data_IF_833579547194
#
_entry.id   IF_833579547194
#
_cell.length_a   1.000
_cell.length_b   1.000
_cell.length_c   1.000
_cell.angle_alpha   90.00
_cell.angle_beta   90.00
_cell.angle_gamma   90.00
#
_symmetry.space_group_name_H-M   'P 1'
#
loop_
_entity.id
_entity.type
_entity.pdbx_description
1 polymer ?
#
# COMPACT_ATOMS: atom_id res chain seq x y z
N UNK A 1 30.39 4.49 -21.23
CA UNK A 1 29.21 4.43 -21.20
C UNK A 1 28.49 5.45 -20.69
N UNK A 2 27.07 5.35 -21.78
CA UNK A 2 25.93 6.64 -21.39
C UNK A 2 25.78 6.85 -20.03
N UNK A 3 26.02 8.09 -18.89
CA UNK A 3 25.31 8.07 -17.61
C UNK A 3 24.08 7.65 -18.15
N UNK A 4 23.63 6.59 -16.87
CA UNK A 4 22.31 6.53 -17.21
C UNK A 4 21.65 7.50 -16.51
N UNK A 5 20.36 8.39 -17.26
CA UNK A 5 20.23 9.53 -16.10
C UNK A 5 19.12 8.79 -15.11
N UNK A 6 19.22 8.51 -13.90
CA UNK A 6 18.56 7.84 -12.99
C UNK A 6 16.88 8.65 -12.72
N UNK A 7 16.74 9.69 -13.16
CA UNK A 7 15.52 10.40 -13.11
C UNK A 7 14.49 9.75 -13.97
N UNK A 8 14.99 9.33 -15.08
CA UNK A 8 13.75 8.45 -16.06
C UNK A 8 13.54 7.50 -15.66
N UNK A 9 13.58 6.68 -14.55
CA UNK A 9 13.50 5.63 -13.49
C UNK A 9 12.02 6.00 -12.81
N UNK A 10 12.17 7.31 -12.33
CA UNK A 10 10.75 7.70 -11.57
C UNK A 10 9.50 7.90 -12.58
N UNK A 11 9.57 8.48 -13.30
CA UNK A 11 8.09 8.56 -14.18
C UNK A 11 7.84 7.30 -14.81
N UNK A 12 8.95 6.54 -15.26
CA UNK A 12 8.61 4.95 -15.87
C UNK A 12 7.69 4.20 -14.92
N UNK A 13 8.29 3.96 -13.66
CA UNK A 13 7.76 3.61 -12.46
C UNK A 13 6.53 4.23 -11.78
N UNK A 14 6.12 5.16 -11.93
CA UNK A 14 5.09 6.18 -11.31
C UNK A 14 3.78 5.30 -12.59
N UNK A 15 3.83 5.46 -13.80
CA UNK A 15 3.07 5.08 -14.61
C UNK A 15 3.06 3.60 -14.10
N UNK A 16 3.99 2.55 -14.23
CA UNK A 16 3.56 1.49 -14.38
C UNK A 16 3.01 1.11 -12.78
N UNK A 17 3.17 1.49 -11.55
CA UNK A 17 2.76 1.39 -10.31
C UNK A 17 1.40 1.58 -10.84
N UNK A 18 1.10 3.19 -11.45
CA UNK A 18 -0.50 3.74 -11.64
C UNK A 18 -1.43 2.64 -12.14
N UNK A 19 -0.87 2.22 -13.78
CA UNK A 19 -2.00 0.69 -13.95
C UNK A 19 -1.63 -0.13 -13.31
N UNK A 20 -0.42 -0.55 -12.72
CA UNK A 20 -0.80 -1.45 -11.65
C UNK A 20 -1.86 -1.72 -10.46
N UNK A 21 -2.17 -0.79 -10.33
CA UNK A 21 -3.06 -0.89 -8.80
C UNK A 21 -4.68 -0.53 -9.61
N UNK A 22 -4.87 -0.99 -10.87
CA UNK A 22 -6.39 -1.18 -11.40
C UNK A 22 -6.96 -2.08 -11.00
N UNK A 23 -5.94 -2.71 -10.11
CA UNK A 23 -7.17 -3.74 -9.40
C UNK A 23 -7.82 -3.26 -8.09
N UNK A 24 -7.29 -2.68 -7.80
CA UNK A 24 -8.61 -1.34 -7.00
C UNK A 24 -9.72 -0.66 -7.28
N UNK A 25 -9.81 -0.49 -8.48
CA UNK A 25 -10.61 -0.10 -9.19
C UNK A 25 -12.04 -1.26 -9.62
N UNK A 26 -11.99 -2.32 -8.68
CA UNK A 26 -12.61 -3.33 -9.09
C UNK A 26 -14.22 -3.27 -8.40
N UNK A 27 -14.19 -2.32 -7.80
CA UNK A 27 -16.07 -1.69 -7.51
C UNK A 27 -16.74 -1.35 -8.48
N UNK A 28 -15.88 -0.96 -9.43
CA UNK A 28 -16.24 -0.05 -10.54
C UNK A 28 -16.59 -0.74 -11.56
N UNK A 29 -15.57 -1.69 -12.19
CA UNK A 29 -15.40 -3.06 -12.51
C UNK A 29 -16.56 -4.25 -12.28
N UNK A 30 -16.51 -4.53 -11.29
CA UNK A 30 -17.77 -5.36 -10.70
C UNK A 30 -19.05 -5.12 -11.05
N UNK A 31 -19.46 -4.04 -11.03
CA UNK A 31 -20.63 -3.13 -11.11
C UNK A 31 -21.39 -3.11 -12.34
N UNK A 32 -20.37 -2.88 -13.23
CA UNK A 32 -20.44 -3.17 -15.00
C UNK A 32 -20.64 -4.73 -15.24
N UNK A 33 -19.84 -5.68 -14.55
CA UNK A 33 -20.06 -7.00 -14.34
C UNK A 33 -21.39 -7.37 -14.28
N UNK A 34 -22.17 -7.04 -13.02
CA UNK A 34 -23.40 -7.70 -12.08
C UNK A 34 -24.43 -7.39 -13.03
N UNK A 35 -24.03 -6.20 -13.41
CA UNK A 35 -25.40 -5.02 -14.46
C UNK A 35 -25.66 -6.88 -16.01
N UNK A 36 -24.37 -7.21 -16.17
CA UNK A 36 -24.14 -7.94 -17.71
C UNK A 36 -24.81 -9.34 -16.92
N UNK A 37 -24.60 -10.07 -15.66
CA UNK A 37 -24.47 -11.05 -15.39
C UNK A 37 -25.34 -11.48 -13.93
N UNK A 38 -26.49 -11.00 -14.27
CA UNK A 38 -27.50 -10.42 -12.77
C UNK A 38 -27.84 -11.81 -11.73
N UNK A 39 -27.10 -13.18 -12.24
CA UNK A 39 -26.88 -14.41 -11.26
C UNK A 39 -25.69 -14.67 -10.92
N UNK A 40 -24.78 -13.80 -11.18
CA UNK A 40 -23.87 -13.27 -10.44
C UNK A 40 -23.57 -12.31 -8.92
N UNK A 41 -23.99 -12.99 -7.76
CA UNK A 41 -24.26 -12.72 -6.73
C UNK A 41 -23.02 -11.76 -6.04
N UNK A 42 -23.35 -10.69 -4.94
CA UNK A 42 -22.32 -10.10 -4.68
C UNK A 42 -20.93 -10.59 -4.13
N UNK A 43 -21.63 -11.84 -3.64
CA UNK A 43 -20.54 -12.70 -2.99
C UNK A 43 -19.43 -13.15 -4.01
N UNK A 44 -20.11 -13.55 -5.33
CA UNK A 44 -19.04 -14.46 -6.22
C UNK A 44 -18.12 -13.03 -6.76
N UNK A 45 -18.90 -11.93 -7.00
CA UNK A 45 -18.03 -11.02 -7.36
C UNK A 45 -17.16 -10.42 -6.11
N UNK A 46 -17.65 -10.22 -4.96
CA UNK A 46 -16.02 -10.30 -4.08
C UNK A 46 -14.99 -10.95 -3.84
N UNK A 47 -15.41 -12.30 -4.07
CA UNK A 47 -14.59 -13.53 -4.08
C UNK A 47 -13.24 -13.54 -5.36
N UNK A 48 -13.87 -12.57 -6.60
CA UNK A 48 -12.75 -12.10 -7.73
C UNK A 48 -11.70 -11.51 -7.13
N UNK A 49 -12.12 -10.44 -5.79
CA UNK A 49 -11.14 -9.07 -5.60
C UNK A 49 -10.63 -10.06 -4.18
N UNK A 50 -11.02 -10.97 -3.85
CA UNK A 50 -10.39 -11.27 -2.61
C UNK A 50 -9.01 -12.59 -3.51
N UNK A 51 -9.33 -13.15 -4.18
CA UNK A 51 -8.25 -14.08 -5.12
C UNK A 51 -8.29 -13.16 -5.71
N UNK A 52 -7.85 -11.80 -6.15
CA UNK A 52 -6.82 -10.99 -6.70
C UNK A 52 -6.05 -10.73 -5.83
N UNK A 53 -6.36 -10.15 -3.92
CA UNK A 53 -5.41 -9.54 -3.46
C UNK A 53 -4.40 -11.06 -2.93
N UNK A 54 -4.98 -12.26 -3.24
CA UNK A 54 -3.75 -13.09 -2.35
C UNK A 54 -3.34 -13.68 -3.31
N UNK A 55 -3.05 -13.88 -4.55
CA UNK A 55 -2.18 -13.90 -5.38
C UNK A 55 -1.32 -12.85 -6.16
N UNK A 56 -1.83 -11.43 -5.88
CA UNK A 56 -1.03 -10.20 -5.52
C UNK A 56 -0.08 -10.41 -4.75
N UNK A 57 -0.60 -10.95 -3.58
CA UNK A 57 0.62 -10.85 -2.28
C UNK A 57 1.62 -12.09 -2.97
N UNK A 58 1.29 -13.33 -2.80
CA UNK A 58 1.92 -14.42 -3.72
C UNK A 58 3.02 -13.94 -5.09
N UNK A 59 2.37 -13.09 -5.49
CA UNK A 59 3.31 -12.77 -7.10
C UNK A 59 3.93 -11.74 -6.46
N UNK A 60 3.86 -10.87 -4.98
CA UNK A 60 5.45 -9.83 -4.66
C UNK A 60 6.05 -10.59 -4.18
N UNK A 61 6.06 -11.87 -3.60
CA UNK A 61 7.02 -12.90 -3.05
C UNK A 61 8.21 -13.52 -3.77
N UNK A 62 6.99 -13.82 -5.17
CA UNK A 62 7.64 -14.94 -5.76
C UNK A 62 8.47 -13.56 -6.77
N UNK A 63 8.19 -12.30 -6.94
CA UNK A 63 9.51 -11.15 -7.52
C UNK A 63 10.47 -11.13 -6.58
N UNK A 64 9.99 -11.14 -5.26
CA UNK A 64 11.18 -10.93 -4.34
C UNK A 64 12.13 -11.55 -4.19
N UNK A 65 11.95 -13.25 -4.40
CA UNK A 65 12.67 -14.49 -4.10
C UNK A 65 13.58 -14.29 -5.90
N UNK A 66 12.77 -14.28 -6.94
CA UNK A 66 13.66 -13.93 -8.21
C UNK A 66 14.49 -13.30 -8.60
N UNK A 67 14.11 -12.12 -8.03
CA UNK A 67 14.45 -10.53 -8.66
C UNK A 67 16.18 -10.18 -8.54
N UNK A 68 16.35 -11.24 -7.07
CA UNK A 68 18.12 -11.03 -6.98
C UNK A 68 18.53 -11.84 -7.66
N UNK A 69 17.89 -12.73 -8.26
CA UNK A 69 18.98 -14.19 -9.53
C UNK A 69 18.76 -13.97 -11.16
N UNK A 70 17.39 -13.21 -11.59
CA UNK A 70 17.21 -12.88 -13.15
C UNK A 70 17.26 -11.56 -13.27
N UNK A 71 17.09 -10.55 -12.14
CA UNK A 71 16.78 -9.10 -12.51
C UNK A 71 15.49 -9.23 -12.61
N UNK A 72 15.29 -7.33 -12.91
CA UNK A 72 13.81 -7.04 -12.90
C UNK A 72 12.78 -7.54 -14.26
N UNK A 73 14.07 -7.46 -15.34
CA UNK A 73 13.68 -7.52 -16.78
C UNK A 73 12.64 -9.14 -16.99
N UNK A 74 13.04 -10.10 -16.88
CA UNK A 74 12.60 -11.39 -17.35
C UNK A 74 11.27 -11.42 -15.97
N UNK A 75 11.11 -10.57 -15.09
CA UNK A 75 9.83 -10.77 -14.09
C UNK A 75 8.52 -10.00 -14.47
N UNK A 76 9.48 -8.49 -15.03
CA UNK A 76 8.58 -7.44 -15.57
C UNK A 76 7.98 -8.17 -17.39
N UNK A 77 8.70 -9.00 -17.94
CA UNK A 77 8.02 -9.18 -18.93
C UNK A 77 7.14 -10.52 -19.01
N UNK A 78 7.17 -11.42 -17.56
CA UNK A 78 6.24 -11.78 -17.46
C UNK A 78 4.94 -11.94 -17.29
N UNK A 79 5.13 -10.44 -15.88
CA UNK A 79 3.54 -9.54 -15.69
C UNK A 79 3.22 -8.85 -16.79
N UNK A 80 4.03 -8.35 -17.86
CA UNK A 80 3.48 -7.76 -18.97
C UNK A 80 2.58 -9.36 -20.11
N UNK A 81 2.95 -10.59 -19.92
CA UNK A 81 2.05 -11.30 -20.61
C UNK A 81 0.78 -11.99 -20.18
N UNK A 82 1.02 -11.98 -18.49
CA UNK A 82 0.47 -12.47 -17.33
C UNK A 82 -0.82 -11.68 -17.79
N UNK A 83 -1.24 -10.40 -17.50
CA UNK A 83 -2.07 -9.01 -16.92
C UNK A 83 -2.90 -9.65 -18.14
N UNK A 84 -2.67 -8.68 -19.39
CA UNK A 84 -3.03 -8.51 -20.62
C UNK A 84 -4.30 -9.79 -21.12
N UNK A 85 -3.59 -11.17 -20.90
CA UNK A 85 -4.15 -12.27 -20.83
C UNK A 85 -5.14 -12.63 -19.86
N UNK A 86 -4.62 -12.45 -19.06
CA UNK A 86 -5.74 -12.69 -17.56
C UNK A 86 -6.79 -11.49 -17.87
N UNK A 87 -7.18 -10.34 -18.25
CA UNK A 87 -8.12 -8.80 -19.04
C UNK A 87 -8.90 -9.83 -19.96
N UNK A 88 -8.26 -10.21 -20.77
CA UNK A 88 -8.80 -11.05 -21.83
C UNK A 88 -9.67 -12.17 -22.08
N UNK A 89 -9.25 -13.24 -20.60
CA UNK A 89 -9.82 -14.25 -20.13
C UNK A 89 -10.93 -13.74 -19.25
N UNK A 90 -10.79 -12.62 -18.86
CA UNK A 90 -12.15 -12.03 -18.09
C UNK A 90 -13.20 -11.43 -18.86
N UNK A 91 -12.78 -10.53 -19.94
CA UNK A 91 -13.36 -10.23 -20.90
C UNK A 91 -14.36 -11.51 -21.97
N UNK A 92 -13.76 -12.36 -21.58
CA UNK A 92 -14.74 -13.44 -22.33
C UNK A 92 -15.36 -14.86 -21.83
N UNK A 93 -15.02 -14.22 -20.06
CA UNK A 93 -15.47 -14.80 -19.02
C UNK A 93 -17.28 -15.10 -19.34
N UNK A 94 -17.65 -16.34 -18.81
CA UNK A 94 -19.06 -17.01 -18.75
C UNK A 94 -19.47 -17.35 -17.62
N UNK A 95 -18.55 -17.89 -16.73
CA UNK A 95 -18.48 -18.51 -15.54
C UNK A 95 -17.48 -17.84 -14.37
N UNK A 96 -18.25 -17.38 -13.13
CA UNK A 96 -17.39 -16.91 -12.07
C UNK A 96 -15.73 -17.58 -12.36
N UNK A 97 -15.72 -19.12 -12.48
CA UNK A 97 -14.35 -19.36 -12.43
C UNK A 97 -13.28 -18.85 -13.52
N UNK A 98 -13.90 -18.18 -14.57
CA UNK A 98 -13.08 -17.51 -15.66
C UNK A 98 -12.44 -16.37 -14.87
N UNK A 99 -13.50 -15.65 -14.39
CA UNK A 99 -13.16 -14.38 -13.73
C UNK A 99 -12.27 -14.04 -12.58
N UNK A 100 -12.65 -15.66 -12.01
CA UNK A 100 -11.14 -15.62 -10.89
C UNK A 100 -10.15 -15.67 -10.84
N UNK A 101 -9.52 -16.94 -12.50
CA UNK A 101 -8.62 -17.38 -13.09
C UNK A 101 -8.55 -15.93 -13.74
N UNK A 102 -8.99 -15.12 -14.94
CA UNK A 102 -8.38 -13.73 -15.46
C UNK A 102 -8.00 -13.18 -14.65
N UNK A 103 -9.05 -12.17 -14.15
CA UNK A 103 -9.01 -11.14 -13.44
C UNK A 103 -8.06 -11.59 -12.01
N UNK A 104 -8.83 -12.73 -11.32
CA UNK A 104 -8.52 -12.97 -9.92
C UNK A 104 -7.26 -13.29 -9.87
N UNK A 105 -6.71 -14.37 -10.66
CA UNK A 105 -5.31 -15.19 -10.69
C UNK A 105 -3.74 -14.55 -11.68
N UNK A 106 -4.62 -14.40 -12.32
CA UNK A 106 -3.59 -14.15 -13.55
C UNK A 106 -3.20 -12.54 -13.20
N UNK A 107 -4.28 -11.20 -13.26
CA UNK A 107 -3.86 -10.18 -13.16
C UNK A 107 -3.69 -10.06 -11.40
N UNK A 108 -3.82 -10.44 -10.78
CA UNK A 108 -3.21 -10.38 -9.26
C UNK A 108 -2.26 -11.01 -9.35
N UNK A 109 -1.44 -12.15 -9.92
CA UNK A 109 0.10 -12.34 -9.92
C UNK A 109 0.92 -11.11 -10.59
N UNK A 110 0.22 -10.95 -11.67
CA UNK A 110 1.18 -9.94 -12.79
C UNK A 110 1.26 -8.54 -11.82
N UNK A 111 0.22 -7.61 -11.30
CA UNK A 111 0.39 -6.94 -10.64
C UNK A 111 1.45 -6.60 -9.56
N UNK A 112 1.31 -8.57 -8.47
CA UNK A 112 2.46 -8.64 -7.42
C UNK A 112 3.61 -8.49 -8.40
N UNK A 113 4.13 -9.33 -8.90
CA UNK A 113 5.48 -9.28 -10.17
C UNK A 113 5.92 -8.17 -10.17
N UNK A 114 4.73 -7.17 -11.14
CA UNK A 114 5.13 -5.95 -11.03
C UNK A 114 5.37 -4.58 -9.93
N UNK A 115 4.82 -5.15 -9.03
CA UNK A 115 4.98 -3.68 -7.57
C UNK A 115 5.80 -3.96 -7.11
N UNK A 116 6.58 -5.08 -6.52
CA UNK A 116 7.51 -5.81 -5.92
C UNK A 116 9.19 -5.55 -6.89
N UNK A 117 8.86 -5.67 -7.82
CA UNK A 117 10.18 -5.70 -9.21
C UNK A 117 9.99 -3.83 -9.47
N UNK A 118 9.41 -3.40 -9.34
CA UNK A 118 9.23 -2.01 -9.94
C UNK A 118 9.53 -0.92 -8.27
N UNK A 119 9.22 -0.93 -7.16
CA UNK A 119 9.69 -0.54 -6.21
C UNK A 119 10.68 -0.79 -5.39
N UNK A 120 11.21 -2.43 -5.90
CA UNK A 120 13.03 -2.75 -5.66
C UNK A 120 14.10 -2.18 -6.44
N UNK A 121 13.67 -1.95 -7.52
CA UNK A 121 14.49 -1.23 -9.03
C UNK A 121 14.47 -0.05 -8.85
N UNK A 122 13.71 0.78 -8.99
CA UNK A 122 13.32 2.41 -8.49
C UNK A 122 13.92 2.83 -7.28
N UNK A 123 13.49 2.61 -6.06
CA UNK A 123 14.11 2.74 -4.88
C UNK A 123 15.49 2.50 -4.97
N UNK A 124 16.25 1.52 -5.44
CA UNK A 124 17.85 1.45 -5.62
C UNK A 124 18.79 2.68 -6.06
N UNK A 125 17.88 3.17 -7.44
CA UNK A 125 18.39 4.12 -7.70
C UNK A 125 18.87 5.54 -7.43
N UNK A 126 17.95 5.75 -6.00
CA UNK A 126 17.65 6.91 -5.02
C UNK A 126 17.62 6.33 -3.45
N UNK A 127 19.06 5.79 -3.44
CA UNK A 127 19.46 5.35 -1.74
C UNK A 127 19.19 6.76 -1.09
N UNK A 128 19.61 8.08 -1.37
CA UNK A 128 19.67 9.41 -0.98
C UNK A 128 18.08 9.83 -0.53
N UNK A 129 16.83 9.28 -1.29
CA UNK A 129 15.53 9.74 -0.92
C UNK A 129 14.54 8.23 -1.06
N UNK A 130 15.45 7.75 -0.44
CA UNK A 130 14.40 5.89 -0.63
C UNK A 130 12.82 6.43 -0.14
N UNK A 131 12.68 7.03 1.07
CA UNK A 131 11.39 6.84 1.66
C UNK A 131 10.28 7.64 0.49
N UNK A 132 10.89 8.97 -0.09
CA UNK A 132 10.25 10.15 -0.95
C UNK A 132 9.81 9.10 -2.13
N UNK A 133 11.17 8.25 -2.86
CA UNK A 133 10.84 7.69 -4.11
C UNK A 133 9.86 6.56 -3.86
N UNK A 134 9.60 6.07 -2.85
CA UNK A 134 8.75 4.98 -2.59
C UNK A 134 7.40 5.42 -2.42
N UNK A 135 7.18 6.26 -1.41
CA UNK A 135 6.22 7.16 -1.19
C UNK A 135 5.57 7.73 -2.40
N UNK A 136 6.26 8.48 -3.57
CA UNK A 136 5.59 8.51 -4.87
C UNK A 136 4.94 7.57 -5.82
N UNK A 137 5.82 6.27 -5.32
CA UNK A 137 5.48 5.36 -6.73
C UNK A 137 4.10 4.18 -6.10
N UNK A 138 3.93 4.46 -4.48
CA UNK A 138 2.97 3.95 -3.65
C UNK A 138 1.99 5.05 -3.79
N UNK A 139 2.01 5.82 -3.97
CA UNK A 139 0.86 6.99 -4.46
C UNK A 139 0.19 6.88 -5.77
N UNK A 140 1.09 6.82 -6.59
CA UNK A 140 0.47 5.74 -7.96
C UNK A 140 -0.23 5.22 -8.04
N UNK A 141 0.19 3.88 -7.61
CA UNK A 141 -1.15 2.84 -6.87
C UNK A 141 -2.04 3.21 -6.17
N UNK A 142 -2.00 4.40 -5.29
CA UNK A 142 -3.43 4.34 -4.50
C UNK A 142 -4.00 5.58 -5.79
N UNK A 143 -3.44 6.13 -6.43
CA UNK A 143 -4.22 7.03 -7.22
C UNK A 143 -5.12 5.93 -8.13
N UNK A 144 -4.89 5.14 -8.16
CA UNK A 144 -4.64 4.76 -9.86
C UNK A 144 -6.43 4.38 -9.70
N UNK A 145 -7.31 3.68 -8.36
CA UNK A 145 -9.04 3.50 -8.30
C UNK A 145 -9.64 4.27 -8.92
N UNK A 146 -8.91 5.54 -8.67
CA UNK A 146 -9.92 6.78 -9.14
C UNK A 146 -9.70 7.31 -10.84
N UNK A 147 -8.61 7.23 -11.24
CA UNK A 147 -8.49 7.62 -12.46
C UNK A 147 -8.73 6.21 -13.47
N UNK A 148 -8.37 5.21 -13.10
CA UNK A 148 -8.41 3.93 -14.46
C UNK A 148 -9.72 3.76 -14.43
N UNK A 149 -10.46 3.77 -12.53
CA UNK A 149 -12.10 3.20 -12.62
C UNK A 149 -12.77 4.55 -13.45
N UNK A 150 -12.57 5.76 -13.60
CA UNK A 150 -12.85 6.83 -14.08
C UNK A 150 -12.71 6.40 -15.74
N UNK A 151 -11.65 5.94 -16.31
CA UNK A 151 -11.40 5.84 -17.70
C UNK A 151 -11.76 4.53 -18.29
N UNK A 152 -11.72 3.33 -17.13
CA UNK A 152 -12.98 2.16 -17.36
C UNK A 152 -14.00 2.52 -18.00
N UNK A 153 -15.13 3.29 -17.03
CA UNK A 153 -16.13 3.78 -17.02
C UNK A 153 -16.07 4.41 -18.83
N UNK A 154 -15.20 5.13 -18.73
CA UNK A 154 -15.80 6.04 -20.53
C UNK A 154 -15.96 5.19 -21.37
N UNK A 155 -15.21 3.98 -20.95
CA UNK A 155 -15.23 2.91 -22.14
C UNK A 155 -16.41 1.62 -22.21
N UNK A 156 -16.88 1.87 -20.83
CA UNK A 156 -18.04 0.73 -20.43
C UNK A 156 -19.18 1.63 -20.05
N UNK A 157 -20.43 1.73 -21.70
CA UNK A 157 -21.51 2.62 -21.10
C UNK A 157 -22.17 1.59 -20.46
N UNK A 158 -23.31 1.93 -19.79
CA UNK A 158 -23.85 1.56 -18.48
C UNK A 158 -25.43 0.89 -19.32
N UNK A 159 -25.38 0.44 -20.37
CA UNK A 159 -26.37 0.17 -21.32
C UNK A 159 -26.74 -1.73 -21.47
N UNK A 160 -25.74 -2.49 -20.23
CA UNK A 160 -25.95 -3.60 -20.06
C UNK A 160 -25.28 -4.57 -21.13
N UNK A 161 -24.68 -4.19 -22.08
CA UNK A 161 -23.80 -4.80 -22.85
C UNK A 161 -22.67 -5.59 -22.51
N UNK A 162 -21.74 -6.16 -23.15
CA UNK A 162 -20.37 -6.33 -22.94
C UNK A 162 -19.45 -5.35 -22.91
N UNK A 163 -20.09 -4.34 -23.29
CA UNK A 163 -18.92 -3.01 -23.55
C UNK A 163 -18.11 -2.72 -22.52
N UNK A 164 -17.73 -3.57 -21.14
CA UNK A 164 -17.33 -3.54 -19.99
C UNK A 164 -15.89 -4.13 -20.35
N UNK A 165 -15.71 -5.22 -21.65
CA UNK A 165 -14.79 -5.44 -22.19
C UNK A 165 -13.65 -5.18 -22.96
N UNK A 166 -14.19 -3.89 -23.53
CA UNK A 166 -13.40 -3.05 -24.18
C UNK A 166 -12.37 -2.03 -22.85
N UNK A 167 -13.10 -1.84 -22.30
CA UNK A 167 -12.55 -0.86 -21.12
C UNK A 167 -11.23 -2.07 -20.24
N UNK A 168 -11.69 -3.11 -20.45
CA UNK A 168 -10.32 -3.86 -19.61
C UNK A 168 -9.39 -4.24 -20.82
N UNK A 169 -10.29 -4.68 -22.09
CA UNK A 169 -8.75 -4.33 -23.70
C UNK A 169 -7.84 -3.38 -23.25
N UNK A 170 -8.47 -2.01 -23.59
CA UNK A 170 -7.70 -1.00 -22.92
C UNK A 170 -6.72 -0.82 -21.82
N UNK A 171 -7.44 -0.74 -20.52
CA UNK A 171 -6.32 -1.32 -19.19
C UNK A 171 -5.08 -1.99 -20.17
N UNK A 172 -6.09 -3.36 -19.85
CA UNK A 172 -4.29 -4.15 -20.15
C UNK A 172 -3.59 -3.84 -21.39
N UNK A 173 -3.71 -3.18 -22.59
CA UNK A 173 -2.81 -2.50 -23.71
C UNK A 173 -1.78 -1.41 -22.87
N UNK A 174 -2.59 -0.60 -22.24
CA UNK A 174 -1.79 0.19 -21.76
C UNK A 174 -0.96 -0.29 -20.85
N UNK A 175 -1.35 -1.17 -19.68
CA UNK A 175 -0.63 -1.99 -19.12
C UNK A 175 0.48 -2.54 -19.39
N UNK A 176 0.68 -3.49 -20.87
CA UNK A 176 1.20 -3.89 -21.21
C UNK A 176 2.78 -2.98 -22.60
N UNK A 177 2.05 -1.81 -22.34
CA UNK A 177 3.09 -0.50 -23.15
C UNK A 177 3.62 -0.41 -22.10
N UNK A 178 3.25 -0.14 -21.23
CA UNK A 178 4.46 0.68 -19.72
C UNK A 178 4.78 -0.53 -19.20
N UNK A 179 4.55 -1.65 -19.04
CA UNK A 179 5.69 -2.69 -18.11
C UNK A 179 6.37 -3.29 -19.58
N UNK A 180 6.24 -3.48 -20.82
CA UNK A 180 7.32 -3.75 -21.89
C UNK A 180 8.41 -2.46 -21.75
N UNK A 181 7.88 -0.86 -21.60
CA UNK A 181 8.99 0.38 -21.67
C UNK A 181 9.35 0.38 -20.15
N UNK A 182 9.33 -0.42 -19.07
CA UNK A 182 10.13 -0.85 -17.89
C UNK A 182 11.14 -2.15 -18.19
N UNK A 183 10.36 -3.09 -18.71
CA UNK A 183 11.27 -4.30 -18.99
C UNK A 183 12.81 -4.01 -20.03
N UNK A 184 12.35 -3.03 -21.10
CA UNK A 184 13.47 -2.68 -21.53
C UNK A 184 14.37 -1.50 -20.50
N UNK A 185 13.65 -0.86 -20.00
CA UNK A 185 14.76 0.28 -19.19
C UNK A 185 15.59 -0.17 -17.66
N UNK A 186 14.42 -1.14 -17.25
CA UNK A 186 15.15 -1.40 -15.78
C UNK A 186 16.22 -2.45 -15.59
N UNK A 187 16.87 -2.09 -14.61
CA UNK A 187 17.97 -2.83 -14.14
C UNK A 187 18.55 -2.46 -13.01
N UNK A 188 19.36 -3.04 -12.20
CA UNK A 188 19.75 -2.23 -10.92
C UNK A 188 21.30 -1.52 -11.35
N UNK A 189 21.15 -0.86 -10.53
CA UNK A 189 22.15 0.18 -10.54
C UNK A 189 23.78 -0.32 -10.12
N UNK A 190 24.99 -0.32 -10.78
CA UNK A 190 25.92 -0.76 -10.56
C UNK A 190 26.47 0.04 -9.74
N UNK A 191 27.53 -0.18 -8.67
CA UNK A 191 27.86 0.58 -7.23
C UNK A 191 28.91 1.69 -7.67
N UNK A 192 29.68 2.31 -8.63
CA UNK A 192 30.17 2.90 -9.62
C UNK A 192 28.61 4.22 -9.80
N UNK A 193 27.75 3.65 -10.47
CA UNK A 193 26.70 4.45 -10.62
C UNK A 193 25.92 5.25 -9.66
N UNK A 194 25.79 5.30 -8.70
CA UNK A 194 25.50 5.81 -7.68
C UNK A 194 26.14 6.33 -6.51
N UNK A 195 27.78 6.21 -6.59
CA UNK A 195 28.72 7.21 -6.10
C UNK A 195 29.08 8.68 -7.02
N UNK A 196 28.50 8.54 -8.17
CA UNK A 196 28.63 9.83 -8.74
C UNK A 196 27.78 10.87 -8.56
N UNK A 197 26.30 10.72 -8.19
CA UNK A 197 25.49 11.38 -8.43
C UNK A 197 24.96 12.47 -7.12
N UNK A 198 25.28 11.78 -6.10
CA UNK A 198 24.80 12.36 -4.23
C UNK A 198 26.18 13.20 -3.52
N UNK A 199 26.58 14.02 -3.80
CA UNK A 199 27.42 14.57 -2.74
C UNK A 199 26.82 13.83 -1.23
N UNK A 200 27.82 13.18 -0.09
CA UNK A 200 26.76 12.85 1.15
C UNK A 200 26.26 13.80 1.65
N UNK A 201 24.61 13.91 1.39
CA UNK A 201 24.67 14.80 2.57
C UNK A 201 24.29 14.34 4.03
N UNK A 202 24.47 14.98 4.52
CA UNK A 202 24.61 14.80 6.24
C UNK A 202 23.62 13.46 6.99
N UNK A 203 22.75 13.26 6.42
CA UNK A 203 21.64 12.87 6.90
C UNK A 203 21.35 11.18 6.60
N UNK A 204 22.47 10.65 5.70
CA UNK A 204 22.29 9.58 5.84
C UNK A 204 22.72 8.51 6.78
N UNK A 205 21.90 8.19 7.32
CA UNK A 205 21.49 6.53 8.05
C UNK A 205 22.09 5.58 7.90
N UNK A 206 23.14 5.24 8.08
CA UNK A 206 23.51 3.82 7.36
C UNK A 206 22.48 2.59 8.18
N UNK A 207 22.38 1.47 6.82
CA UNK A 207 20.99 0.64 7.98
C UNK A 207 21.75 -0.09 8.85
N UNK A 208 20.66 -0.53 9.68
CA UNK A 208 20.80 -0.75 11.10
C UNK A 208 21.83 -2.49 10.84
N UNK A 209 21.35 -3.08 9.84
CA UNK A 209 22.11 -4.56 9.54
C UNK A 209 21.96 -4.73 7.98
N UNK A 210 22.61 -5.63 7.74
CA UNK A 210 21.81 -6.34 5.95
C UNK A 210 22.32 -7.43 6.18
N UNK A 211 21.07 -8.29 6.57
CA UNK A 211 21.06 -9.69 6.62
C UNK A 211 20.06 -10.04 5.60
N UNK A 212 19.66 -11.25 5.78
CA UNK A 212 19.20 -12.44 4.86
C UNK A 212 17.61 -12.40 5.31
N UNK A 213 16.67 -12.84 4.67
CA UNK A 213 15.09 -13.27 4.87
C UNK A 213 15.12 -13.77 6.32
N UNK A 214 15.53 -15.14 5.89
CA UNK A 214 16.10 -16.30 6.96
C UNK A 214 16.48 -15.43 8.56
N UNK A 215 17.22 -14.29 8.44
CA UNK A 215 17.85 -13.82 9.77
C UNK A 215 17.13 -13.28 10.16
N UNK A 216 16.64 -12.54 9.31
CA UNK A 216 15.26 -10.64 9.63
C UNK A 216 14.34 -11.44 10.33
N UNK A 217 13.97 -13.05 10.00
CA UNK A 217 12.15 -13.51 10.34
C UNK A 217 12.95 -14.38 11.86
N UNK A 218 13.58 -13.87 12.35
CA UNK A 218 14.52 -14.55 13.53
C UNK A 218 14.15 -13.32 14.59
N UNK A 219 14.48 -12.23 13.94
CA UNK A 219 14.07 -10.95 14.72
C UNK A 219 13.01 -10.71 15.52
N UNK A 220 12.65 -9.82 16.70
CA UNK A 220 11.52 -9.70 17.30
C UNK A 220 11.18 -8.22 16.81
N UNK A 221 11.90 -7.56 16.23
CA UNK A 221 11.84 -6.06 16.03
C UNK A 221 10.65 -6.69 14.27
N UNK A 222 11.10 -7.40 13.28
CA UNK A 222 10.25 -7.89 12.50
C UNK A 222 8.99 -8.29 12.58
N UNK A 223 8.85 -9.05 13.73
CA UNK A 223 7.60 -9.57 14.56
C UNK A 223 6.39 -8.49 14.41
N UNK A 224 7.45 -7.67 15.15
CA UNK A 224 6.10 -6.74 16.28
C UNK A 224 6.04 -5.94 15.09
N UNK A 225 7.24 -4.88 14.23
CA UNK A 225 6.83 -4.65 13.09
C UNK A 225 5.24 -4.89 12.19
N UNK A 226 5.57 -6.35 11.52
CA UNK A 226 4.57 -7.27 10.93
C UNK A 226 3.23 -7.53 11.71
N UNK A 227 3.43 -6.70 12.79
CA UNK A 227 2.31 -7.26 13.29
C UNK A 227 1.30 -6.01 13.48
N UNK A 228 2.17 -4.75 13.85
CA UNK A 228 2.25 -3.49 13.54
C UNK A 228 1.28 -3.17 12.25
N UNK A 229 1.89 -3.76 10.90
CA UNK A 229 1.30 -2.97 10.21
C UNK A 229 0.35 -3.98 9.35
N UNK A 230 -0.19 -5.36 10.69
CA UNK A 230 -1.23 -5.78 10.08
C UNK A 230 -2.67 -5.50 10.89
N UNK A 231 -2.22 -4.64 11.80
CA UNK A 231 -3.32 -4.10 12.76
C UNK A 231 -3.48 -3.01 11.83
N UNK A 232 -2.77 -2.18 11.41
CA UNK A 232 -2.97 -0.76 10.62
C UNK A 232 -3.91 -1.08 9.50
N UNK A 233 -2.94 -1.93 8.55
CA UNK A 233 -3.74 -2.64 7.59
C UNK A 233 -5.29 -2.76 7.63
N UNK A 234 -5.53 -4.07 8.85
CA UNK A 234 -6.99 -4.08 9.39
C UNK A 234 -7.78 -2.67 9.27
N UNK A 235 -7.11 -1.75 10.09
CA UNK A 235 -8.08 -0.34 10.38
C UNK A 235 -8.52 0.41 9.43
N UNK A 236 -7.29 0.42 8.02
CA UNK A 236 -7.52 1.14 6.99
C UNK A 236 -8.65 0.39 6.34
N UNK A 237 -8.55 -0.96 6.02
CA UNK A 237 -9.93 -2.01 5.53
C UNK A 237 -10.68 -1.75 6.04
N UNK A 238 -10.96 -1.68 7.20
CA UNK A 238 -12.33 -1.07 7.67
C UNK A 238 -12.85 -0.14 7.41
N UNK A 239 -11.81 0.89 7.22
CA UNK A 239 -12.32 2.63 7.14
C UNK A 239 -12.64 2.26 5.65
N UNK A 240 -11.87 1.88 4.68
CA UNK A 240 -12.26 1.91 3.64
C UNK A 240 -13.57 0.69 3.00
N UNK A 241 -13.67 -0.05 3.49
CA UNK A 241 -14.78 -0.90 3.29
C UNK A 241 -16.16 -0.21 3.68
N UNK A 242 -16.29 0.08 4.86
CA UNK A 242 -17.32 0.47 5.43
C UNK A 242 -17.80 1.69 5.20
N UNK A 243 -16.81 2.71 4.68
CA UNK A 243 -17.40 4.14 4.76
C UNK A 243 -18.41 4.80 4.37
N UNK A 244 -18.86 4.30 2.82
CA UNK A 244 -20.44 4.71 2.59
C UNK A 244 -21.66 3.95 3.78
N UNK A 245 -21.67 3.14 4.16
CA UNK A 245 -21.99 3.24 5.98
C UNK A 245 -22.04 3.71 6.76
N UNK A 246 -21.15 4.16 6.99
CA UNK A 246 -20.51 4.85 8.10
C UNK A 246 -20.84 6.47 8.03
N UNK A 247 -20.81 7.38 6.36
CA UNK A 247 -21.40 8.46 6.03
C UNK A 247 -22.45 7.90 6.07
N UNK A 248 -23.75 7.29 5.46
CA UNK A 248 -25.15 6.78 5.35
C UNK A 248 -25.86 7.00 6.85
N UNK A 249 -25.46 6.11 7.97
CA UNK A 249 -25.92 6.32 8.90
C UNK A 249 -25.89 8.01 9.82
N UNK A 250 -25.14 8.41 9.95
CA UNK A 250 -24.39 9.75 10.47
C UNK A 250 -25.33 10.58 9.09
N UNK A 251 -24.97 10.76 7.84
CA UNK A 251 -25.96 11.57 7.07
C UNK A 251 -27.14 11.48 6.65
N UNK A 252 -28.22 10.64 7.36
CA UNK A 252 -29.43 10.07 7.37
C UNK A 252 -30.15 10.83 5.82
N UNK A 253 -29.95 12.62 5.53
CA UNK A 253 -30.56 13.07 4.43
C UNK A 253 -29.95 13.06 3.27
N UNK A 254 -28.45 12.82 3.42
CA UNK A 254 -27.71 13.35 2.29
C UNK A 254 -28.00 11.95 0.78
N UNK A 255 -27.80 13.21 -0.19
CA UNK A 255 -27.67 12.35 -1.29
C UNK A 255 -26.76 11.48 -1.55
N UNK A 256 -27.28 10.36 -2.46
CA UNK A 256 -25.32 9.53 -2.84
C UNK A 256 -24.54 10.04 -3.36
N UNK A 257 -24.94 11.14 -4.57
CA UNK A 257 -23.65 11.58 -4.77
C UNK A 257 -22.90 12.32 -3.87
N UNK A 258 -22.99 13.25 -2.90
CA UNK A 258 -22.29 13.88 -1.78
C UNK A 258 -21.69 12.65 -0.82
N UNK A 259 -22.28 11.41 -0.21
CA UNK A 259 -21.97 10.32 -0.03
C UNK A 259 -20.39 10.01 -0.30
N UNK A 260 -21.31 9.46 -1.69
CA UNK A 260 -19.97 8.74 -2.86
C UNK A 260 -18.94 10.06 -2.66
N UNK A 261 -19.48 11.17 -2.79
CA UNK A 261 -18.29 12.03 -2.95
C UNK A 261 -17.30 12.47 -1.83
N UNK A 262 -17.46 12.32 -0.51
CA UNK A 262 -16.67 12.01 0.66
C UNK A 262 -16.01 10.66 0.87
N UNK A 263 -16.43 9.96 0.29
CA UNK A 263 -15.96 8.51 0.34
C UNK A 263 -14.84 8.49 -0.30
N UNK A 264 -15.04 9.59 -1.61
CA UNK A 264 -13.75 9.54 -2.30
C UNK A 264 -12.65 10.34 -1.84
N UNK A 265 -12.58 11.34 -0.93
CA UNK A 265 -12.04 12.03 -0.42
C UNK A 265 -10.89 10.84 0.51
N UNK A 266 -11.46 10.12 0.83
CA UNK A 266 -10.44 8.91 1.26
C UNK A 266 -9.46 8.33 0.42
N UNK A 267 -9.39 8.23 -0.61
CA UNK A 267 -8.24 7.65 -1.67
C UNK A 267 -7.56 9.06 -2.29
N UNK A 268 -7.85 10.19 -2.66
CA UNK A 268 -7.20 11.44 -2.49
C UNK A 268 -6.23 11.63 -1.75
N UNK A 269 -6.80 11.68 0.40
CA UNK A 269 -6.28 11.77 1.06
C UNK A 269 -4.58 10.39 1.36
N UNK A 270 -5.28 9.48 0.81
CA UNK A 270 -4.24 8.45 0.87
C UNK A 270 -2.97 8.63 0.24
N UNK A 271 -3.50 9.10 -1.24
CA UNK A 271 -2.46 9.26 -2.31
C UNK A 271 -1.48 10.98 -1.78
N UNK A 272 -2.14 11.45 -1.09
CA UNK A 272 -1.26 12.54 -0.32
C UNK A 272 -0.55 11.96 1.17
N UNK A 273 -1.05 11.22 1.64
CA UNK A 273 -0.62 10.38 2.81
C UNK A 273 1.01 9.97 2.43
N UNK A 274 0.87 9.35 1.36
CA UNK A 274 1.79 8.27 0.85
C UNK A 274 2.87 9.36 0.34
N UNK A 275 2.96 10.16 0.22
CA UNK A 275 3.88 11.15 -0.69
C UNK A 275 4.71 11.84 0.73
N UNK A 276 3.73 12.38 1.19
CA UNK A 276 4.07 13.14 3.03
C UNK A 276 5.10 12.04 3.73
N UNK A 277 4.34 10.80 3.81
CA UNK A 277 5.17 10.23 4.54
C UNK A 277 6.29 9.58 4.52
N UNK A 278 6.63 9.76 2.78
CA UNK A 278 7.79 9.16 1.98
C UNK A 278 8.97 10.50 3.13
N UNK A 279 8.53 11.59 2.58
CA UNK A 279 9.13 12.83 2.92
C UNK A 279 9.71 12.74 4.39
N UNK A 280 8.81 12.62 5.58
CA UNK A 280 8.64 12.57 7.10
C UNK A 280 9.73 11.44 7.22
N UNK A 281 9.54 10.06 6.74
CA UNK A 281 10.68 9.47 7.05
C UNK A 281 12.12 9.39 6.80
N UNK A 282 12.08 10.35 5.92
CA UNK A 282 13.60 10.53 5.08
C UNK A 282 14.06 11.78 6.19
N UNK A 283 12.96 12.25 6.85
CA UNK A 283 13.56 13.49 7.45
C UNK A 283 13.85 13.24 8.88
N UNK A 284 12.67 12.49 9.68
CA UNK A 284 12.43 11.94 10.74
C UNK A 284 12.94 10.44 11.14
N UNK A 285 12.78 9.71 10.37
CA UNK A 285 13.44 8.60 10.44
C UNK A 285 11.53 7.47 10.66
N UNK A 286 12.18 5.92 11.36
CA UNK A 286 10.82 5.16 11.87
C UNK A 286 10.03 5.73 12.84
N UNK A 287 10.81 6.52 14.08
CA UNK A 287 9.82 6.85 14.74
C UNK A 287 8.45 7.71 14.53
N UNK A 288 9.20 9.19 14.17
CA UNK A 288 8.54 10.14 13.59
C UNK A 288 7.70 9.46 12.48
N UNK A 289 7.88 8.56 11.65
CA UNK A 289 6.85 8.43 10.90
C UNK A 289 5.76 7.63 11.63
N UNK A 290 6.05 6.83 12.81
CA UNK A 290 5.26 5.71 13.12
C UNK A 290 4.53 6.61 14.41
N UNK A 291 4.96 7.75 14.92
CA UNK A 291 3.93 8.76 15.88
C UNK A 291 2.99 9.31 14.56
N UNK A 292 3.80 9.80 13.52
CA UNK A 292 2.39 10.51 12.92
C UNK A 292 1.62 9.68 12.31
N UNK A 293 1.60 8.65 11.81
CA UNK A 293 0.83 7.56 11.07
C UNK A 293 -0.29 7.36 12.80
N UNK A 294 -0.24 7.13 13.54
CA UNK A 294 -0.27 6.45 15.12
C UNK A 294 -1.41 7.68 15.24
N UNK A 295 -1.18 8.93 15.32
CA UNK A 295 -1.51 10.32 16.16
C UNK A 295 -2.82 10.61 14.96
N UNK A 296 -2.39 10.54 13.63
CA UNK A 296 -3.40 10.47 12.67
C UNK A 296 -4.22 9.68 12.75
N UNK A 297 -4.28 8.41 12.53
CA UNK A 297 -5.47 7.42 12.86
C UNK A 297 -6.02 7.53 14.05
N UNK A 298 -5.63 7.86 14.94
CA UNK A 298 -6.12 8.37 16.69
C UNK A 298 -6.96 9.20 16.33
N UNK A 299 -6.68 10.48 15.71
CA UNK A 299 -7.88 11.18 15.51
C UNK A 299 -9.04 11.41 14.49
N UNK A 300 -8.46 10.61 13.46
CA UNK A 300 -9.35 9.88 12.83
C UNK A 300 -10.44 9.22 13.39
N UNK A 301 -10.29 8.07 14.00
CA UNK A 301 -10.86 7.45 14.49
C UNK A 301 -11.76 8.24 15.60
N UNK A 302 -11.45 8.87 16.35
CA UNK A 302 -12.07 9.95 17.55
C UNK A 302 -13.10 10.87 17.06
N UNK A 303 -12.77 11.48 15.92
CA UNK A 303 -13.31 12.21 15.19
C UNK A 303 -14.72 11.41 14.78
N UNK A 304 -14.36 10.39 13.91
CA UNK A 304 -15.46 9.76 13.69
C UNK A 304 -16.37 8.88 14.60
N UNK A 305 -16.11 8.19 16.03
CA UNK A 305 -16.70 8.09 16.76
C UNK A 305 -17.44 9.24 17.80
N UNK A 306 -16.83 10.32 17.68
CA UNK A 306 -17.69 11.48 18.41
C UNK A 306 -18.10 11.77 17.24
N UNK A 307 -18.44 11.82 16.22
CA UNK A 307 -19.64 11.72 14.80
C UNK A 307 -20.91 11.61 15.36
N UNK A 308 -20.71 10.12 15.67
CA UNK A 308 -21.74 8.84 16.10
C UNK A 308 -22.27 9.40 16.88
N UNK A 309 -22.08 10.01 18.36
CA UNK A 309 -22.37 10.46 19.42
C UNK A 309 -23.25 12.00 18.81
N UNK A 310 -22.64 12.83 18.31
CA UNK A 310 -23.07 13.89 18.02
C UNK A 310 -24.33 14.32 17.15
N UNK A 311 -24.16 13.36 16.27
CA UNK A 311 -25.32 13.53 14.82
C UNK A 311 -24.49 14.25 14.04
N UNK A 312 -23.10 14.69 13.89
CA UNK A 312 -22.54 15.95 13.62
C UNK A 312 -21.91 15.41 11.83
N UNK A 313 -22.39 15.39 11.04
CA UNK A 313 -21.71 14.88 9.81
C UNK A 313 -20.27 15.62 9.10
N UNK A 314 -20.01 16.84 9.21
CA UNK A 314 -18.90 17.20 8.65
C UNK A 314 -17.68 16.14 9.78
N UNK A 315 -17.83 16.20 10.57
CA UNK A 315 -16.26 15.25 11.51
C UNK A 315 -16.38 14.04 10.97
N UNK A 316 -17.58 13.44 10.28
CA UNK A 316 -17.21 12.22 9.00
C UNK A 316 -16.08 12.41 8.33
N UNK A 317 -16.63 13.81 7.44
CA UNK A 317 -15.76 14.44 6.43
C UNK A 317 -14.40 14.70 6.82
N UNK A 318 -14.09 15.05 7.88
CA UNK A 318 -13.02 15.56 8.57
C UNK A 318 -11.44 14.09 9.11
N UNK A 319 -12.83 13.45 9.45
CA UNK A 319 -12.59 11.98 9.63
C UNK A 319 -12.04 11.02 8.99
N UNK A 320 -13.03 11.12 7.69
CA UNK A 320 -12.33 10.25 6.25
C UNK A 320 -11.23 11.14 5.40
N UNK A 321 -10.80 12.43 6.11
CA UNK A 321 -9.82 13.16 5.36
C UNK A 321 -8.64 12.47 5.84
N UNK A 322 -8.29 12.62 7.47
CA UNK A 322 -7.50 12.12 7.97
C UNK A 322 -7.10 10.52 8.14
N UNK A 323 -8.49 10.20 8.36
CA UNK A 323 -7.75 8.68 8.32
C UNK A 323 -7.54 8.02 6.88
N UNK A 324 -7.82 8.44 5.44
CA UNK A 324 -7.18 8.21 4.31
C UNK A 324 -6.03 8.76 3.97
N UNK A 325 -5.27 10.11 4.39
CA UNK A 325 -3.97 10.45 4.83
C UNK A 325 -3.20 9.77 5.82
N UNK A 326 -3.64 9.19 6.96
CA UNK A 326 -3.15 7.91 8.09
C UNK A 326 -2.49 6.57 7.13
N UNK A 327 -4.26 6.50 6.34
CA UNK A 327 -3.77 4.80 5.70
C UNK A 327 -2.95 4.77 4.66
N UNK A 328 -2.78 5.87 3.92
CA UNK A 328 -1.54 6.70 2.63
C UNK A 328 -0.17 6.75 3.32
N UNK A 329 -0.15 6.93 4.36
CA UNK A 329 1.05 7.93 5.49
C UNK A 329 1.39 5.96 5.83
N UNK A 330 0.92 5.30 6.37
CA UNK A 330 0.91 4.02 6.78
C UNK A 330 1.61 3.20 5.55
N UNK A 331 0.88 2.90 4.64
CA UNK A 331 1.18 1.85 3.50
C UNK A 331 2.70 2.22 2.91
N UNK A 332 3.11 3.66 2.84
CA UNK A 332 4.57 3.81 2.65
C UNK A 332 5.38 3.89 3.52
N UNK A 333 5.31 2.99 4.91
CA UNK A 333 6.35 3.47 5.81
C UNK A 333 7.41 1.83 5.94
N UNK A 334 6.47 0.88 5.27
CA UNK A 334 7.33 -0.59 4.89
C UNK A 334 8.63 -0.09 4.23
N UNK A 335 8.26 0.38 2.93
CA UNK A 335 9.34 -0.29 2.04
C UNK A 335 10.63 1.05 2.14
N UNK A 336 10.25 1.71 3.12
CA UNK A 336 11.96 2.52 3.50
C UNK A 336 12.06 1.73 5.16
N UNK A 337 11.15 1.58 6.09
CA UNK A 337 11.85 0.81 7.12
C UNK A 337 12.39 -0.28 6.91
N UNK A 338 12.00 -1.47 5.61
CA UNK A 338 13.06 -2.48 5.80
C UNK A 338 14.14 -2.02 5.08
N UNK A 339 14.35 -1.19 4.24
CA UNK A 339 15.47 -0.94 3.94
C UNK A 339 16.46 -0.16 4.90
N UNK A 340 15.81 0.75 6.18
CA UNK A 340 16.71 1.40 7.27
C UNK A 340 16.77 0.05 7.89
N UNK A 341 16.25 -0.83 8.27
CA UNK A 341 16.40 -1.75 9.83
C UNK A 341 17.20 -2.80 9.19
N UNK A 342 17.18 -3.53 7.49
CA UNK A 342 17.64 -4.90 7.22
C UNK A 342 18.23 -4.65 6.27
N UNK A 343 19.04 -3.47 5.35
CA UNK A 343 19.88 -3.54 4.70
C UNK A 343 19.11 -3.36 2.99
N UNK A 344 19.94 -3.21 2.40
CA UNK A 344 19.75 -3.20 0.34
C UNK A 344 19.88 -4.56 0.15
N UNK A 345 21.10 -5.07 0.15
CA UNK A 345 21.26 -6.56 -0.39
C UNK A 345 20.35 -7.42 -0.78
N UNK A 346 19.66 -7.43 0.71
CA UNK A 346 18.11 -8.19 0.45
C UNK A 346 16.97 -7.77 0.24
N UNK A 347 16.88 -6.64 0.28
CA UNK A 347 15.87 -5.68 0.39
C UNK A 347 14.58 -5.79 -0.68
N UNK A 348 14.63 -6.36 -1.75
CA UNK A 348 13.41 -6.54 -2.51
C UNK A 348 12.57 -8.42 -1.88
N UNK A 349 13.59 -8.89 -1.50
CA UNK A 349 12.59 -9.79 -0.48
C UNK A 349 12.37 -10.00 0.77
N UNK A 350 13.13 -9.32 1.56
CA UNK A 350 12.76 -8.81 2.85
C UNK A 350 11.52 -8.05 2.61
N UNK A 351 11.08 -7.15 1.77
CA UNK A 351 10.05 -6.25 1.51
C UNK A 351 9.34 -6.90 1.37
N UNK A 352 9.21 -8.38 -0.03
CA UNK A 352 7.99 -8.76 -0.77
C UNK A 352 7.37 -9.63 0.57
N UNK A 353 7.89 -9.85 1.67
CA UNK A 353 7.04 -10.85 2.74
C UNK A 353 6.43 -9.74 3.24
N UNK A 354 5.77 -8.26 3.59
CA UNK A 354 5.19 -7.05 4.45
C UNK A 354 3.72 -7.54 3.93
N UNK A 355 3.71 -7.46 2.41
CA UNK A 355 2.22 -7.43 1.95
C UNK A 355 1.81 -9.00 2.43
N UNK A 356 2.16 -9.87 2.70
CA UNK A 356 1.70 -11.02 2.48
C UNK A 356 0.68 -10.97 3.68
N UNK A 357 1.01 -9.93 4.88
CA UNK A 357 0.28 -9.56 5.87
C UNK A 357 -1.85 -9.34 5.38
N UNK A 358 -2.22 -9.08 4.47
CA UNK A 358 -3.25 -8.99 3.63
C UNK A 358 -4.02 -10.12 3.61
N UNK A 359 -3.03 -11.45 3.34
CA UNK A 359 -4.11 -12.60 4.15
C UNK A 359 -4.74 -12.86 5.06
N UNK A 360 -3.98 -12.25 6.24
CA UNK A 360 -5.18 -12.33 7.47
C UNK A 360 -5.97 -11.01 7.64
N UNK A 361 -5.26 -9.73 7.12
CA UNK A 361 -5.99 -8.24 7.39
C UNK A 361 -7.09 -8.09 6.76
N UNK A 362 -7.46 -9.18 5.71
CA UNK A 362 -8.88 -9.16 4.80
C UNK A 362 -9.75 -9.18 5.78
N UNK A 363 -9.83 -10.68 6.57
CA UNK A 363 -10.80 -10.94 7.58
C UNK A 363 -11.21 -9.53 8.68
N UNK A 364 -10.38 -8.56 8.91
CA UNK A 364 -11.01 -7.43 9.44
C UNK A 364 -12.53 -6.59 8.77
N UNK A 365 -12.49 -6.76 7.51
CA UNK A 365 -13.52 -6.85 6.87
C UNK A 365 -14.71 -7.19 7.19
N UNK A 366 -14.69 -8.80 7.30
CA UNK A 366 -15.67 -9.58 7.63
C UNK A 366 -15.89 -9.18 9.35
N UNK A 367 -15.26 -9.32 10.26
CA UNK A 367 -15.13 -9.25 11.20
C UNK A 367 -16.34 -7.41 11.82
N UNK A 368 -15.89 -6.47 11.09
CA UNK A 368 -16.39 -5.27 11.03
C UNK A 368 -18.22 -5.53 10.52
N UNK A 369 -18.51 -6.16 9.45
CA UNK A 369 -19.87 -6.68 8.74
C UNK A 369 -20.29 -7.80 9.70
N UNK A 370 -19.87 -8.21 10.26
CA UNK A 370 -20.69 -9.47 11.40
C UNK A 370 -21.00 -8.45 12.31
N UNK A 371 -20.30 -7.11 13.05
CA UNK A 371 -20.38 -6.19 14.22
C UNK A 371 -21.36 -5.09 13.82
N UNK A 372 -21.56 -5.10 12.88
CA UNK A 372 -22.61 -4.33 11.81
C UNK A 372 -24.25 -5.22 12.55
N UNK A 373 -23.85 -6.50 11.88
CA UNK A 373 -25.04 -7.31 11.46
C UNK A 373 -25.29 -7.38 12.72
N UNK A 374 -24.72 -7.49 13.69
CA UNK A 374 -25.33 -7.76 15.47
C UNK A 374 -25.79 -6.98 16.26
N UNK A 375 -25.19 -5.10 15.91
CA UNK A 375 -25.70 -4.14 16.56
C UNK A 375 -26.28 -2.98 15.44
N UNK A 376 -26.52 -3.58 14.47
CA UNK A 376 -27.20 -2.89 13.01
C UNK A 376 -26.81 -0.83 13.49
N UNK A 377 -25.15 -1.35 13.40
CA UNK A 377 -24.88 0.03 13.71
C UNK A 377 -23.09 0.36 12.92
N UNK A 378 -22.76 0.98 12.76
CA UNK A 378 -21.44 0.95 12.06
C UNK A 378 -20.80 1.62 13.38
N UNK A 379 -21.17 1.95 14.67
CA UNK A 379 -20.53 2.39 15.66
C UNK A 379 -19.50 1.19 16.21
N UNK A 380 -20.12 0.13 15.74
CA UNK A 380 -19.58 -1.58 16.52
C UNK A 380 -17.60 -1.25 15.70
N UNK A 381 -18.39 -1.00 14.31
CA UNK A 381 -17.42 -1.32 13.43
C UNK A 381 -15.77 0.03 13.75
N UNK A 382 -16.25 1.01 14.10
CA UNK A 382 -15.36 2.11 14.36
C UNK A 382 -14.71 2.10 15.77
N UNK A 383 -15.36 1.41 16.89
CA UNK A 383 -14.64 1.15 17.94
C UNK A 383 -13.30 0.02 17.53
N UNK A 384 -13.94 -1.30 16.91
CA UNK A 384 -12.79 -2.17 16.17
C UNK A 384 -11.96 -1.64 15.69
N UNK A 385 -12.22 -0.43 14.50
CA UNK A 385 -10.90 0.32 14.11
C UNK A 385 -10.10 1.15 15.70
N UNK A 386 -10.30 1.62 15.86
CA UNK A 386 -10.15 2.16 17.12
C UNK A 386 -9.23 1.63 17.70
N UNK A 387 -9.61 0.08 18.23
CA UNK A 387 -9.07 -0.81 19.35
C UNK A 387 -7.74 -1.27 18.12
N UNK A 388 -7.84 -1.15 16.89
CA UNK A 388 -6.79 -1.60 16.23
C UNK A 388 -5.45 -0.59 16.04
N UNK A 389 -5.97 0.55 16.13
CA UNK A 389 -5.25 1.79 16.50
C UNK A 389 -4.69 1.79 17.98
N UNK A 390 -5.14 1.78 18.50
CA UNK A 390 -4.54 1.39 20.09
C UNK A 390 -3.36 0.48 20.63
N UNK A 391 -4.06 -0.79 19.47
CA UNK A 391 -2.85 -1.58 19.96
C UNK A 391 -1.79 -1.65 19.18
N UNK A 392 -2.00 -1.10 18.12
CA UNK A 392 -0.67 -0.67 17.39
C UNK A 392 -0.21 0.73 17.98
N UNK A 393 -0.26 1.15 18.84
CA UNK A 393 0.51 2.74 19.50
C UNK A 393 1.43 1.54 20.70
N UNK A 394 0.42 0.45 21.27
CA UNK A 394 1.34 -0.59 22.47
C UNK A 394 2.45 -1.38 21.84
N UNK A 395 2.49 -1.40 20.67
CA UNK A 395 3.29 -2.28 19.95
C UNK A 395 4.28 -1.45 19.52
N UNK A 396 4.02 -0.13 18.63
CA UNK A 396 4.75 1.04 18.22
C UNK A 396 5.98 1.17 19.54
N UNK A 397 6.08 0.87 20.87
CA UNK A 397 6.67 1.19 21.73
C UNK A 397 8.01 0.30 21.81
N UNK A 398 7.69 -1.20 21.39
CA UNK A 398 8.35 -1.85 21.46
C UNK A 398 9.13 -2.58 20.25
N UNK A 399 8.84 -1.76 19.52
CA UNK A 399 9.76 -1.87 18.03
C UNK A 399 11.02 -1.02 17.90
N UNK A 400 12.03 -1.67 17.59
CA UNK A 400 13.39 -1.47 17.98
C UNK A 400 13.91 -1.51 16.67
N UNK A 401 15.05 -0.18 16.28
CA UNK A 401 15.62 -0.41 15.21
C UNK A 401 16.69 -1.57 15.81
N UNK A 402 16.70 -3.19 15.07
CA UNK A 402 18.04 -3.88 15.24
C UNK A 402 19.60 -3.34 15.82
N UNK A 403 20.03 -3.92 16.71
CA UNK A 403 21.55 -3.24 16.90
C UNK A 403 21.29 -2.02 17.57
N UNK A 404 20.75 -1.40 18.17
CA UNK A 404 20.08 -0.06 19.34
C UNK A 404 20.39 -0.82 20.53
N UNK A 405 21.09 -0.55 21.17
CA UNK A 405 21.34 -0.60 22.85
C UNK A 405 20.31 -0.14 23.66
N UNK A 406 19.51 -0.32 24.47
CA UNK A 406 19.03 0.21 25.28
C UNK A 406 19.60 1.66 26.07
N UNK A 407 19.25 2.80 25.41
CA UNK A 407 19.54 3.85 26.75
C UNK A 407 18.95 3.91 27.54
N UNK A 408 19.78 2.85 28.75
CA UNK A 408 18.91 3.50 30.17
C UNK A 408 19.40 5.06 30.02
N UNK A 409 18.23 5.86 30.16
CA UNK A 409 18.03 6.84 30.95
C UNK A 409 18.94 6.83 32.70
N UNK A 410 19.90 6.74 32.38
CA UNK A 410 20.43 6.91 33.94
C UNK A 410 20.78 8.19 34.08
N UNK A 411 19.95 8.24 35.44
CA UNK A 411 19.84 9.83 35.60
C UNK A 411 21.38 10.40 36.41
N UNK A 412 22.30 10.85 35.13
CA UNK A 412 23.72 11.22 35.78
C UNK A 412 23.13 12.13 36.62
N UNK A 413 23.82 12.08 38.30
CA UNK A 413 23.52 13.17 39.37
C UNK A 413 24.83 14.02 38.52
N UNK A 414 24.75 15.38 38.66
CA UNK A 414 25.69 16.24 38.60
C UNK A 414 26.13 16.13 39.82
N UNK A 415 27.38 15.10 39.89
CA UNK A 415 28.57 16.15 40.92
C UNK A 415 29.55 16.23 39.95
N UNK A 416 29.96 17.70 40.28
CA UNK A 416 30.99 18.13 39.84
C UNK A 416 32.21 18.04 40.53
N UNK A 417 33.99 17.87 40.04
CA UNK A 417 34.40 18.69 40.41
C UNK A 417 36.16 18.54 39.90
N UNK A 418 36.98 19.58 39.52
CA UNK A 418 37.48 19.57 39.04
C UNK A 418 39.02 19.21 39.21
N UNK A 419 39.92 18.41 38.70
CA UNK A 419 41.20 18.92 38.48
C UNK A 419 41.81 18.23 37.22
N UNK A 420 42.67 19.13 36.10
CA UNK A 420 43.83 19.11 35.83
C UNK A 420 44.87 18.93 36.24
N UNK A 421 46.04 18.42 35.73
CA UNK A 421 47.45 17.99 35.61
C UNK A 421 47.96 17.03 34.83
N UNK A 422 48.38 17.15 33.47
CA UNK A 422 49.80 17.37 32.85
C UNK A 422 50.49 15.99 33.12
N UNK A 423 50.82 14.85 32.68
CA UNK A 423 52.85 14.75 31.88
C UNK A 423 52.24 14.24 30.79
#
# INVERSE_FOLDING_TARGET
MKKTNRIIYLPVGFVIMFLAGTIYAWSIISESISATFPSWNAQTLSMTFTVTMMVYALGGLVSGFLIKKTGPRPIMLAAAILYPCGMVIATLAQTPLQLYIGYGAMCGLATGLCYNSVVSTVSAWFPDRQGMVSGLLLAAYGLSSFITGKLFAAFAPADGGRAWGTGLRILALLFLAAVLTGAALFRFPEQNEIETGAAPKKHHREPACDIPPSQMLRTGSFWLYYIWVSLLTGAGLILIGQASGIAEEVGRNLSGNTIATVVGMISIMNAIGRICNGTVFDRFGYQGTMHMVLGTFGLSSLLMLYAFHTGFFPLIVIGFAVGGFAYGAFCSTSPALMADFYGRTWYSINFSIIPTNTLFTSFATVIAGRLYDRTNSFYSSLILLFGFVAASVLISILIRRPGEKKTVVGHRHRTGRHRVQVA
#
